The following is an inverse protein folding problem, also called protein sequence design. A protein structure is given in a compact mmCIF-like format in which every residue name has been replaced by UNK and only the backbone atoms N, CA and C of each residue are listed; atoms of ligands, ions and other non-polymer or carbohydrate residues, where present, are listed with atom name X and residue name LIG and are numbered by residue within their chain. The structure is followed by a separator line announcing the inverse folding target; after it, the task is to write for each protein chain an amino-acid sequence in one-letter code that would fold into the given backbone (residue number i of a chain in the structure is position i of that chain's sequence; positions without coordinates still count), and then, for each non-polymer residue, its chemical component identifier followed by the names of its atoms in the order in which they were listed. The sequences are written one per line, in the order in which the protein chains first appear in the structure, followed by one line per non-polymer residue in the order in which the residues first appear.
data_IF_507383620454
#
_entry.id   IF_507383620454
#
_cell.length_a   1.000
_cell.length_b   1.000
_cell.length_c   1.000
_cell.angle_alpha   90.00
_cell.angle_beta   90.00
_cell.angle_gamma   90.00
#
_symmetry.space_group_name_H-M   'P 1'
#
loop_
_entity.id
_entity.type
_entity.pdbx_description
1 polymer ?
#
# COMPACT_ATOMS: atom_id res chain seq x y z
N UNK A 1 -23.47 -6.44 -7.57
CA UNK A 1 -22.26 -5.55 -7.60
C UNK A 1 -20.83 -6.45 -8.36
N UNK A 2 -21.03 -7.00 -8.90
CA UNK A 2 -19.69 -7.71 -9.77
C UNK A 2 -19.64 -7.02 -11.00
N UNK A 3 -21.19 -6.89 -11.65
CA UNK A 3 -21.29 -6.65 -13.29
C UNK A 3 -21.32 -4.59 -13.18
N UNK A 4 -20.36 -3.65 -11.89
CA UNK A 4 -20.41 -2.87 -11.78
C UNK A 4 -19.11 -2.60 -11.52
N UNK A 5 -17.65 -3.29 -11.68
CA UNK A 5 -17.05 -3.45 -11.09
C UNK A 5 -15.77 -4.16 -12.34
N UNK A 6 -16.74 -5.20 -13.12
CA UNK A 6 -16.23 -5.52 -14.48
C UNK A 6 -16.23 -4.31 -15.64
N UNK A 7 -14.30 -4.19 -15.94
CA UNK A 7 -14.13 -2.70 -16.60
C UNK A 7 -12.95 -3.15 -16.86
N UNK A 8 -12.39 -3.04 -18.72
CA UNK A 8 -11.12 -3.14 -18.76
C UNK A 8 -9.91 -2.66 -18.43
N UNK A 9 -10.38 -1.81 -17.75
CA UNK A 9 -9.23 -1.43 -16.97
C UNK A 9 -8.85 -1.74 -15.40
N UNK A 10 -9.86 -2.68 -14.84
CA UNK A 10 -9.70 -2.95 -13.45
C UNK A 10 -9.45 -3.97 -13.44
N UNK A 11 -7.92 -4.36 -12.47
CA UNK A 11 -7.93 -6.02 -12.57
C UNK A 11 -8.43 -5.84 -11.09
N UNK A 12 -9.12 -7.46 -10.94
CA UNK A 12 -9.86 -7.63 -10.43
C UNK A 12 -8.44 -8.18 -8.92
N UNK A 13 -9.09 -7.85 -7.67
CA UNK A 13 -8.19 -8.34 -6.61
C UNK A 13 -8.76 -8.76 -5.54
N UNK A 14 -8.86 -10.46 -5.42
CA UNK A 14 -9.72 -10.99 -4.38
C UNK A 14 -8.71 -10.90 -3.16
N UNK A 15 -9.19 -10.51 -2.23
CA UNK A 15 -8.39 -10.66 -0.80
C UNK A 15 -8.88 -11.96 0.19
N UNK A 16 -7.94 -12.58 0.78
CA UNK A 16 -8.50 -13.20 2.24
C UNK A 16 -8.56 -12.73 3.75
N UNK A 17 -9.41 -11.89 3.88
CA UNK A 17 -9.65 -10.96 4.54
C UNK A 17 -10.45 -12.21 5.64
N UNK A 18 -10.86 -12.36 6.85
CA UNK A 18 -11.11 -12.54 8.00
C UNK A 18 -10.46 -14.40 8.56
N UNK A 19 -9.55 -14.54 7.14
CA UNK A 19 -8.72 -15.80 7.43
C UNK A 19 -7.59 -15.71 8.94
N UNK A 20 -7.38 -17.13 9.64
CA UNK A 20 -6.38 -16.64 11.16
C UNK A 20 -4.60 -17.08 10.72
N UNK A 21 -5.02 -17.71 9.70
CA UNK A 21 -3.54 -18.75 9.45
C UNK A 21 -3.45 -19.08 8.06
N UNK A 22 -2.17 -19.53 7.39
CA UNK A 22 -2.03 -19.95 6.46
C UNK A 22 -2.67 -20.70 5.64
N UNK A 23 -2.89 -22.05 6.04
CA UNK A 23 -3.45 -22.79 5.77
C UNK A 23 -5.38 -22.51 5.03
N UNK A 24 -6.05 -21.35 6.15
CA UNK A 24 -7.49 -21.14 5.97
C UNK A 24 -6.53 -20.14 4.52
N UNK A 25 -5.61 -19.13 4.46
CA UNK A 25 -5.04 -18.33 3.41
C UNK A 25 -5.21 -19.02 1.97
N UNK A 26 -4.33 -20.23 2.01
CA UNK A 26 -4.11 -21.15 1.09
C UNK A 26 -5.75 -21.58 0.37
N UNK A 27 -6.46 -21.84 1.29
CA UNK A 27 -7.80 -22.64 1.41
C UNK A 27 -8.73 -21.52 0.26
N UNK A 28 -8.94 -20.18 1.00
CA UNK A 28 -10.00 -19.13 0.29
C UNK A 28 -9.21 -18.80 -1.06
N UNK A 29 -8.22 -18.58 -0.99
CA UNK A 29 -7.33 -18.09 -2.14
C UNK A 29 -8.03 -18.83 -3.41
N UNK A 30 -7.56 -20.69 -3.29
CA UNK A 30 -8.14 -21.25 -4.33
C UNK A 30 -9.61 -21.05 -4.87
N UNK A 31 -10.44 -20.95 -3.61
CA UNK A 31 -11.53 -20.69 -3.74
C UNK A 31 -11.93 -19.63 -4.61
N UNK A 32 -11.30 -18.12 -4.76
CA UNK A 32 -11.42 -17.05 -5.07
C UNK A 32 -10.91 -17.24 -6.76
N UNK A 33 -10.02 -18.03 -6.87
CA UNK A 33 -9.42 -18.20 -8.20
C UNK A 33 -10.87 -18.55 -9.42
N UNK A 34 -11.46 -19.85 -8.27
CA UNK A 34 -12.29 -19.92 -8.88
C UNK A 34 -13.47 -19.52 -9.03
N UNK A 35 -13.76 -19.16 -8.31
CA UNK A 35 -14.97 -17.77 -8.38
C UNK A 35 -14.91 -16.63 -9.34
N UNK A 36 -13.28 -15.76 -9.18
CA UNK A 36 -13.06 -14.68 -10.32
C UNK A 36 -12.14 -15.18 -11.40
N UNK A 37 -11.98 -16.30 -11.63
CA UNK A 37 -11.08 -16.40 -12.54
C UNK A 37 -9.85 -15.92 -12.77
N UNK A 38 -9.23 -14.92 -11.91
CA UNK A 38 -8.16 -14.56 -11.69
C UNK A 38 -7.22 -15.45 -10.67
N UNK A 39 -5.60 -15.13 -10.71
CA UNK A 39 -4.59 -15.63 -10.13
C UNK A 39 -4.15 -14.29 -8.99
N UNK A 40 -4.64 -12.81 -9.09
CA UNK A 40 -4.30 -12.20 -8.58
C UNK A 40 -5.11 -12.33 -6.76
N UNK A 41 -4.51 -12.04 -5.87
CA UNK A 41 -4.55 -12.43 -4.89
C UNK A 41 -3.64 -11.12 -3.76
N UNK A 42 -4.83 -10.22 -3.23
CA UNK A 42 -4.06 -9.98 -1.49
C UNK A 42 -4.42 -10.87 -0.63
N UNK A 43 -2.97 -10.94 0.09
CA UNK A 43 -3.13 -11.62 1.04
C UNK A 43 -3.68 -11.17 2.41
N UNK A 44 -4.55 -11.09 3.36
CA UNK A 44 -4.57 -11.05 4.38
C UNK A 44 -4.55 -12.32 5.68
N UNK A 45 -4.05 -11.83 6.60
CA UNK A 45 -4.40 -12.64 7.58
C UNK A 45 -4.29 -12.36 8.88
N UNK A 46 -5.56 -12.52 9.88
CA UNK A 46 -5.94 -11.30 11.14
C UNK A 46 -6.21 -12.43 11.85
N UNK A 47 -5.19 -12.81 12.87
CA UNK A 47 -4.91 -13.92 14.13
C UNK A 47 -6.24 -13.35 15.01
N UNK A 48 -5.88 -12.31 15.26
CA UNK A 48 -7.42 -10.90 15.72
C UNK A 48 -8.08 -10.04 15.02
N UNK A 49 -9.68 -10.08 14.84
CA UNK A 49 -10.54 -10.03 14.50
C UNK A 49 -10.76 -8.41 15.10
N UNK A 50 -10.41 -7.76 16.00
CA UNK A 50 -10.72 -6.74 16.74
C UNK A 50 -9.30 -5.91 16.00
N UNK A 51 -8.20 -6.03 15.74
CA UNK A 51 -6.93 -5.15 15.74
C UNK A 51 -6.83 -5.24 14.03
N UNK A 52 -7.06 -6.23 13.33
CA UNK A 52 -6.69 -6.60 12.13
C UNK A 52 -5.75 -5.89 11.69
N UNK A 53 -4.73 -6.01 12.54
CA UNK A 53 -3.07 -6.57 12.52
C UNK A 53 -2.62 -7.41 11.71
N UNK A 54 -1.77 -7.59 10.81
CA UNK A 54 -1.23 -8.99 10.15
C UNK A 54 -0.17 -9.89 10.92
N UNK A 55 -0.35 -10.98 10.54
CA UNK A 55 0.63 -12.18 11.32
C UNK A 55 2.12 -12.16 10.41
N UNK A 56 3.06 -11.88 10.60
CA UNK A 56 3.96 -11.89 9.93
C UNK A 56 4.71 -13.16 9.66
N UNK A 57 4.66 -14.07 10.87
CA UNK A 57 4.77 -15.84 10.61
C UNK A 57 3.87 -16.52 9.49
N UNK A 58 2.87 -16.24 9.53
CA UNK A 58 1.21 -16.77 8.87
C UNK A 58 1.28 -15.94 7.41
N UNK A 59 1.87 -15.28 7.24
CA UNK A 59 1.36 -14.09 5.82
C UNK A 59 2.99 -14.42 5.36
N UNK A 60 4.04 -14.81 5.30
CA UNK A 60 5.05 -15.21 4.89
C UNK A 60 5.16 -16.67 4.48
N UNK A 61 4.35 -17.94 5.63
CA UNK A 61 4.30 -18.72 5.19
C UNK A 61 3.13 -19.28 3.87
N UNK A 62 2.24 -18.50 3.86
CA UNK A 62 1.24 -18.39 3.03
C UNK A 62 1.29 -17.77 1.86
N UNK A 63 2.73 -16.90 1.59
CA UNK A 63 3.16 -16.22 0.13
C UNK A 63 3.78 -17.34 -0.22
N UNK A 64 4.72 -18.05 0.24
CA UNK A 64 5.96 -19.20 -0.20
C UNK A 64 4.71 -19.95 -0.76
N UNK A 65 3.95 -20.42 -0.40
CA UNK A 65 2.81 -21.81 -0.76
C UNK A 65 1.62 -21.06 -2.11
N UNK A 66 1.67 -19.86 -1.96
CA UNK A 66 0.45 -19.61 -3.00
C UNK A 66 1.22 -19.14 -4.02
N UNK A 67 2.52 -18.85 -3.88
CA UNK A 67 3.88 -18.62 -5.15
C UNK A 67 3.42 -19.80 -5.68
N UNK A 68 4.09 -20.93 -5.08
CA UNK A 68 4.32 -22.32 -6.00
C UNK A 68 2.82 -22.69 -6.46
N UNK A 69 2.06 -22.50 -6.27
CA UNK A 69 0.35 -22.89 -6.75
C UNK A 69 0.09 -21.77 -7.56
N UNK A 70 1.11 -20.65 -8.58
CA UNK A 70 0.96 -19.77 -9.26
C UNK A 70 0.08 -18.68 -9.31
N UNK A 71 0.14 -18.03 -8.12
CA UNK A 71 -0.76 -16.84 -7.65
C UNK A 71 0.35 -15.64 -7.29
N UNK A 72 -0.71 -14.59 -8.30
CA UNK A 72 0.09 -13.18 -8.01
C UNK A 72 -0.19 -12.59 -6.60
N UNK A 73 0.93 -12.61 -5.79
CA UNK A 73 0.64 -12.83 -4.42
C UNK A 73 0.86 -10.99 -3.77
N UNK A 74 -0.02 -10.42 -3.32
CA UNK A 74 0.15 -9.15 -3.06
C UNK A 74 -0.10 -8.97 -1.00
N UNK A 75 0.69 -8.99 -0.63
CA UNK A 75 0.82 -9.52 1.22
C UNK A 75 0.67 -8.38 1.67
N UNK A 76 -0.61 -8.35 2.67
CA UNK A 76 -0.35 -7.06 3.82
C UNK A 76 0.44 -7.75 4.57
N UNK A 77 1.05 -6.38 5.17
CA UNK A 77 1.92 -6.74 5.85
C UNK A 77 2.23 -5.63 6.97
N UNK A 78 3.03 -5.97 7.93
CA UNK A 78 3.66 -5.14 9.02
C UNK A 78 4.82 -3.73 8.42
N UNK A 79 4.94 -2.53 8.44
CA UNK A 79 6.21 -2.11 7.70
C UNK A 79 7.07 -2.31 8.71
N UNK A 80 7.76 -3.89 8.20
CA UNK A 80 9.03 -4.37 9.28
C UNK A 80 9.96 -4.62 6.95
N UNK A 81 10.79 -3.27 7.25
CA UNK A 81 11.82 -3.52 6.20
C UNK A 81 12.83 -5.50 5.89
N UNK A 82 12.79 -5.45 7.55
CA UNK A 82 13.29 -7.08 7.28
C UNK A 82 11.98 -8.35 6.54
N UNK A 83 10.70 -7.82 6.95
CA UNK A 83 9.70 -8.90 6.83
C UNK A 83 9.39 -8.69 5.06
N UNK A 84 9.35 -7.37 4.94
CA UNK A 84 9.22 -6.84 3.14
C UNK A 84 10.19 -7.51 2.39
N UNK A 85 11.49 -7.68 2.79
CA UNK A 85 12.93 -8.25 2.00
C UNK A 85 12.23 -9.89 2.06
N UNK A 86 11.72 -10.65 2.75
CA UNK A 86 11.69 -12.11 2.89
C UNK A 86 10.21 -12.29 2.25
N UNK A 87 9.35 -11.27 1.92
CA UNK A 87 8.36 -11.55 1.38
C UNK A 87 8.62 -11.26 -0.37
N UNK A 88 9.79 -10.84 -0.54
CA UNK A 88 9.97 -10.15 -1.83
C UNK A 88 10.86 -11.94 -2.11
N UNK A 89 11.72 -12.32 -1.52
CA UNK A 89 12.36 -13.43 -1.43
C UNK A 89 11.79 -14.51 -1.84
N UNK A 90 10.20 -14.57 -0.93
CA UNK A 90 9.54 -15.79 -1.22
C UNK A 90 8.68 -15.72 -2.67
N UNK A 91 8.98 -14.35 -3.53
CA UNK A 91 8.26 -13.88 -4.43
C UNK A 91 6.84 -13.18 -4.76
N UNK A 92 6.63 -12.77 -3.55
CA UNK A 92 5.58 -12.00 -3.78
C UNK A 92 5.65 -10.54 -5.12
N UNK A 93 4.72 -10.67 -5.28
CA UNK A 93 4.53 -9.70 -6.97
C UNK A 93 4.83 -8.05 -6.13
N UNK A 94 4.33 -7.86 -4.93
CA UNK A 94 4.38 -6.66 -4.37
C UNK A 94 5.03 -7.35 -2.71
N UNK A 95 4.69 -5.96 -2.18
CA UNK A 95 4.42 -5.89 -0.71
C UNK A 95 3.73 -4.52 -0.39
N UNK A 96 2.67 -4.64 0.73
CA UNK A 96 1.77 -3.85 0.84
C UNK A 96 1.98 -3.30 2.67
N UNK A 97 2.80 -2.87 3.14
CA UNK A 97 3.37 -2.62 4.50
C UNK A 97 2.26 -1.54 4.78
N UNK A 98 1.76 -1.48 5.97
CA UNK A 98 0.43 -0.58 6.42
C UNK A 98 1.37 0.53 7.09
N UNK A 99 0.40 1.86 6.65
CA UNK A 99 0.51 3.23 7.01
C UNK A 99 -0.05 3.27 8.54
N UNK A 100 -0.58 2.83 9.06
CA UNK A 100 -1.75 2.83 10.22
C UNK A 100 -2.03 1.79 10.28
N UNK A 101 -2.93 1.04 11.04
CA UNK A 101 -4.13 0.09 11.37
C UNK A 101 -5.05 0.36 11.21
N UNK A 102 -5.57 -0.89 10.15
CA UNK A 102 -7.01 -0.59 9.27
C UNK A 102 -7.78 0.34 9.91
N UNK A 103 -9.00 0.60 9.13
CA UNK A 103 -9.89 1.81 9.57
C UNK A 103 -9.33 2.74 10.61
N UNK A 104 -8.17 3.15 10.84
CA UNK A 104 -8.18 4.13 12.32
C UNK A 104 -8.21 5.55 11.58
N UNK A 105 -7.58 5.82 9.89
CA UNK A 105 -7.55 7.16 9.40
C UNK A 105 -5.98 8.13 9.89
N UNK A 106 -5.45 7.23 10.29
CA UNK A 106 -3.59 7.53 11.27
C UNK A 106 -2.79 8.06 10.14
N UNK A 107 -3.21 7.88 8.90
CA UNK A 107 -2.39 8.52 7.96
C UNK A 107 -1.20 7.29 7.99
N UNK A 108 0.44 8.19 7.91
CA UNK A 108 1.51 7.25 7.67
C UNK A 108 2.27 7.82 8.96
N UNK A 109 2.02 6.68 10.04
CA UNK A 109 2.42 6.56 10.99
C UNK A 109 3.56 5.67 11.16
N UNK A 110 3.89 5.21 10.19
CA UNK A 110 4.87 3.94 9.73
C UNK A 110 6.00 4.55 8.95
N UNK A 111 5.90 6.13 8.61
CA UNK A 111 6.32 7.01 7.44
C UNK A 111 8.04 6.50 7.38
N UNK A 112 9.17 6.39 8.59
CA UNK A 112 10.27 6.66 8.27
C UNK A 112 10.44 4.64 8.01
N UNK A 113 9.84 4.21 8.26
CA UNK A 113 9.78 2.67 8.05
C UNK A 113 9.59 2.34 6.23
N UNK A 114 8.23 2.50 6.09
CA UNK A 114 8.03 2.90 4.64
C UNK A 114 8.91 3.18 3.47
N UNK A 115 9.68 4.34 4.12
CA UNK A 115 11.25 5.43 3.39
C UNK A 115 12.11 4.37 3.38
N UNK A 116 12.21 3.48 4.15
CA UNK A 116 13.16 2.37 4.29
C UNK A 116 13.04 1.14 3.03
N UNK A 117 11.60 0.85 3.59
CA UNK A 117 10.73 -0.02 2.65
C UNK A 117 11.61 0.06 0.72
N UNK A 118 10.79 1.10 0.81
CA UNK A 118 10.38 2.03 -0.80
C UNK A 118 12.09 1.87 -1.37
N UNK A 119 12.96 2.29 -0.53
CA UNK A 119 14.30 2.47 -1.00
C UNK A 119 15.33 1.58 -1.42
N UNK A 120 14.59 -0.51 -0.70
CA UNK A 120 15.17 -1.42 -0.59
C UNK A 120 14.50 -2.81 -1.51
N UNK A 121 13.34 -1.92 -1.91
CA UNK A 121 12.24 -3.05 -2.64
C UNK A 121 13.05 -3.00 -4.17
N UNK A 122 12.97 -4.61 -4.13
CA UNK A 122 12.98 -4.46 -6.34
C UNK A 122 11.61 -4.96 -6.82
N UNK A 123 11.17 -4.90 -6.22
CA UNK A 123 9.16 -5.14 -6.38
C UNK A 123 8.18 -3.91 -5.72
N UNK A 124 7.16 -3.77 -6.33
CA UNK A 124 6.58 -2.33 -6.22
C UNK A 124 5.74 -2.62 -4.86
N UNK A 125 6.01 -1.07 -3.73
CA UNK A 125 5.14 -1.14 -2.71
C UNK A 125 4.10 -0.33 -2.59
N UNK A 126 3.21 -1.01 -2.08
CA UNK A 126 1.92 -0.29 -2.16
C UNK A 126 1.60 0.04 -0.64
N UNK A 127 1.33 1.34 -0.28
CA UNK A 127 1.44 1.76 1.03
C UNK A 127 -0.61 1.28 1.31
N UNK A 128 -0.58 0.40 2.15
CA UNK A 128 -2.22 -0.06 2.76
C UNK A 128 -2.24 0.70 3.93
N UNK A 129 -3.86 0.69 4.22
CA UNK A 129 -3.74 0.66 5.17
C UNK A 129 -3.84 2.31 6.33
N UNK A 130 -4.61 2.21 7.25
CA UNK A 130 -4.43 3.45 8.10
C UNK A 130 -4.66 5.27 6.93
N UNK A 131 -4.97 4.71 5.48
CA UNK A 131 -4.63 6.08 4.70
C UNK A 131 -5.93 7.01 5.08
N UNK A 132 -6.10 8.26 5.75
CA UNK A 132 -7.54 8.60 6.19
C UNK A 132 -8.12 9.97 5.87
N UNK A 133 -6.55 10.44 4.61
CA UNK A 133 -7.34 11.65 3.61
C UNK A 133 -6.38 11.69 2.12
N UNK A 134 -6.72 12.83 1.63
CA UNK A 134 -6.09 12.38 -0.01
C UNK A 134 -4.81 12.91 0.40
N UNK A 135 -4.43 14.01 1.61
CA UNK A 135 -3.17 14.27 1.48
C UNK A 135 -2.46 13.57 1.66
N UNK A 136 -2.83 11.94 2.67
CA UNK A 136 -1.95 11.36 3.62
C UNK A 136 -1.47 10.39 1.71
N UNK A 137 -2.14 10.47 0.95
CA UNK A 137 -2.28 9.14 -0.36
C UNK A 137 -0.93 10.16 -0.97
N UNK A 138 -1.05 11.13 -1.60
CA UNK A 138 -0.19 12.45 -2.26
C UNK A 138 1.00 11.97 -1.09
N UNK A 139 1.26 12.45 0.15
CA UNK A 139 2.64 11.65 1.04
C UNK A 139 3.11 10.59 0.54
N UNK A 140 2.55 9.53 0.61
CA UNK A 140 2.68 8.65 0.01
C UNK A 140 3.62 8.02 -1.31
N UNK A 141 2.97 8.51 -2.29
CA UNK A 141 3.63 8.72 -3.50
C UNK A 141 4.49 9.53 -3.83
N UNK A 142 4.52 10.82 -2.72
CA UNK A 142 6.11 11.91 -2.78
C UNK A 142 7.31 10.70 -2.42
N UNK A 143 6.92 9.76 -1.31
CA UNK A 143 7.78 9.04 -0.44
C UNK A 143 8.51 7.98 -1.93
N UNK A 144 7.56 7.99 -2.58
CA UNK A 144 8.20 7.09 -4.21
C UNK A 144 6.89 5.51 -4.40
N UNK A 145 5.98 5.42 -3.40
CA UNK A 145 5.66 4.40 -3.84
C UNK A 145 5.04 3.79 -5.03
N UNK A 146 4.73 2.95 -4.81
CA UNK A 146 3.98 2.44 -6.58
C UNK A 146 2.72 2.49 -6.25
N UNK A 147 1.96 2.09 -5.58
CA UNK A 147 0.30 2.67 -4.98
C UNK A 147 0.32 3.14 -4.14
N UNK A 148 -1.36 3.16 -3.74
CA UNK A 148 -2.04 3.20 -2.45
C UNK A 148 -2.99 2.94 -2.61
N UNK A 149 -3.41 1.90 -1.41
CA UNK A 149 -4.67 1.48 -1.24
C UNK A 149 -5.89 2.26 -0.17
N UNK A 150 -6.93 2.69 -0.55
CA UNK A 150 -7.45 3.03 0.14
C UNK A 150 -9.01 2.75 0.02
N UNK A 151 -9.73 2.79 1.22
CA UNK A 151 -10.74 2.17 1.66
C UNK A 151 -11.91 2.87 2.21
N UNK A 152 -11.37 2.95 3.53
CA UNK A 152 -12.47 3.41 4.87
C UNK A 152 -12.68 5.01 4.78
N UNK A 153 -11.85 5.61 4.00
CA UNK A 153 -11.95 7.10 4.17
C UNK A 153 -12.92 7.36 2.77
N UNK A 154 -12.37 6.67 2.06
CA UNK A 154 -13.80 7.04 0.78
C UNK A 154 -15.29 6.19 2.04
N UNK A 155 -15.54 5.26 2.06
CA UNK A 155 -16.50 4.68 2.50
C UNK A 155 -17.13 5.47 3.38
N UNK A 156 -16.57 6.03 4.92
CA UNK A 156 -16.91 6.68 5.48
C UNK A 156 -17.45 7.95 5.29
N UNK A 157 -17.20 8.43 4.22
CA UNK A 157 -17.09 9.92 3.74
C UNK A 157 -18.44 10.61 3.96
N UNK A 158 -18.74 11.83 4.31
CA UNK A 158 -20.30 12.15 3.79
C UNK A 158 -20.29 12.49 2.36
N UNK A 159 -19.24 12.62 1.16
CA UNK A 159 -19.67 12.40 0.19
C UNK A 159 -18.63 11.52 -0.20
N UNK A 160 -18.74 10.25 -0.69
CA UNK A 160 -17.77 8.78 -1.33
C UNK A 160 -17.39 9.02 -2.31
N UNK A 161 -18.40 9.80 -3.23
CA UNK A 161 -18.13 9.91 -4.83
C UNK A 161 -17.12 11.07 -5.17
N UNK A 162 -16.83 12.02 -4.48
CA UNK A 162 -16.55 13.05 -4.03
C UNK A 162 -14.99 13.25 -3.55
N UNK A 163 -14.93 12.44 -2.30
CA UNK A 163 -13.68 11.91 -1.78
C UNK A 163 -12.94 10.68 -2.87
N UNK A 164 -13.53 10.14 -3.64
CA UNK A 164 -12.79 9.06 -4.50
C UNK A 164 -12.08 9.94 -5.46
N UNK A 165 -12.46 11.09 -5.88
CA UNK A 165 -12.06 11.88 -6.46
C UNK A 165 -10.94 12.92 -6.46
N UNK A 166 -11.13 13.07 -5.31
CA UNK A 166 -10.13 13.83 -4.55
C UNK A 166 -8.52 13.06 -3.94
N UNK A 167 -9.05 11.64 -3.67
CA UNK A 167 -8.20 10.75 -3.26
C UNK A 167 -6.88 10.30 -5.20
N UNK A 168 -7.98 10.35 -5.89
CA UNK A 168 -7.59 10.02 -7.44
C UNK A 168 -6.44 11.45 -7.48
N UNK A 169 -7.21 12.28 -7.39
CA UNK A 169 -6.29 13.62 -7.66
C UNK A 169 -4.66 13.78 -7.13
N UNK A 170 -5.27 13.48 -5.51
CA UNK A 170 -4.32 13.11 -4.52
C UNK A 170 -3.00 12.35 -4.93
N UNK A 171 -2.97 11.52 -5.14
CA UNK A 171 -2.46 9.97 -5.98
C UNK A 171 -1.46 10.65 -7.11
N UNK A 172 -2.37 11.01 -7.76
CA UNK A 172 -2.03 11.64 -9.74
C UNK A 172 -0.70 13.03 -9.12
N UNK A 173 -1.08 13.84 -8.44
CA UNK A 173 -0.54 14.99 -7.93
C UNK A 173 1.25 14.41 -7.23
N UNK A 174 1.17 13.41 -6.36
CA UNK A 174 2.03 13.13 -4.95
C UNK A 174 3.26 12.11 -6.17
N UNK A 175 2.75 11.30 -7.30
CA UNK A 175 3.30 10.46 -8.28
C UNK A 175 4.18 11.87 -9.01
N UNK A 176 3.20 12.42 -10.01
CA UNK A 176 4.02 14.02 -10.37
C UNK A 176 5.30 14.36 -9.44
N UNK A 177 4.69 15.04 -8.38
CA UNK A 177 5.70 15.42 -7.52
C UNK A 177 7.11 14.56 -7.46
N UNK A 178 7.02 13.39 -7.08
CA UNK A 178 8.09 12.11 -6.66
C UNK A 178 8.62 12.00 -8.12
N UNK A 179 8.40 11.95 -9.57
CA UNK A 179 8.68 12.01 -10.40
C UNK A 179 9.32 13.20 -11.16
N UNK A 180 9.14 14.32 -10.38
CA UNK A 180 9.47 15.87 -10.99
C UNK A 180 10.81 16.30 -10.15
N UNK A 181 10.83 15.27 -9.30
CA UNK A 181 12.05 15.57 -7.98
C UNK A 181 11.78 16.57 -7.02
N UNK A 182 11.54 16.18 -5.84
CA UNK A 182 11.10 17.22 -4.51
C UNK A 182 12.45 17.42 -4.39
N UNK A 183 12.43 18.75 -4.17
CA UNK A 183 13.71 19.62 -3.10
C UNK A 183 13.91 19.15 -2.00
N UNK A 184 15.47 19.39 -1.79
CA UNK A 184 15.70 18.94 0.01
C UNK A 184 15.35 19.96 1.09
N UNK A 185 15.26 18.67 2.14
CA UNK A 185 14.80 19.30 2.92
C UNK A 185 15.93 20.11 3.99
N UNK A 186 16.17 21.31 3.95
CA UNK A 186 17.36 21.75 4.94
C UNK A 186 17.24 21.48 6.06
N UNK A 187 18.41 20.59 6.43
CA UNK A 187 18.58 19.75 7.42
C UNK A 187 19.22 21.12 8.42
N UNK A 188 19.68 21.84 8.31
CA UNK A 188 20.57 23.36 9.38
C UNK A 188 19.59 24.27 9.37
N UNK A 189 18.11 24.40 9.39
CA UNK A 189 17.48 25.97 9.45
C UNK A 189 17.81 27.00 8.35
N UNK A 190 19.31 26.70 7.75
CA UNK A 190 19.61 27.68 6.62
C UNK A 190 18.69 27.24 5.68
N UNK A 191 17.98 28.78 4.90
CA UNK A 191 17.54 28.79 3.47
C UNK A 191 18.54 28.85 2.95
N UNK A 192 18.22 27.90 1.53
CA UNK A 192 18.51 28.37 0.37
C UNK A 192 17.73 29.26 -0.57
N UNK A 193 17.48 30.06 -0.65
CA UNK A 193 16.48 31.03 -2.00
C UNK A 193 17.18 30.77 -3.31
N UNK A 194 15.94 30.00 -3.57
CA UNK A 194 15.71 29.45 -5.86
C UNK A 194 15.76 31.00 -6.27
N UNK A 195 15.77 32.33 -5.74
CA UNK A 195 16.32 33.63 -6.49
C UNK A 195 17.29 33.87 -6.81
N UNK A 196 18.36 34.31 -7.71
CA UNK A 196 19.32 34.50 -8.42
C UNK A 196 19.29 36.18 -7.64
N UNK A 197 18.20 37.16 -6.96
CA UNK A 197 18.13 38.27 -6.79
C UNK A 197 18.90 38.91 -5.37
N UNK A 198 19.77 37.83 -4.86
CA UNK A 198 20.17 37.84 -3.84
C UNK A 198 21.75 37.57 -3.65
N UNK A 199 21.92 37.06 -5.05
CA UNK A 199 23.59 37.09 -5.26
C UNK A 199 24.15 38.82 -5.45
N UNK A 200 23.26 39.87 -6.00
CA UNK A 200 24.02 41.17 -5.98
C UNK A 200 23.88 42.06 -4.61
N UNK A 201 24.04 41.39 -3.61
CA UNK A 201 23.79 42.04 -2.58
C UNK A 201 24.86 41.54 -1.37
N UNK A 202 25.84 40.90 -2.31
CA UNK A 202 27.20 40.50 -1.74
C UNK A 202 28.80 40.97 -2.42
#
# INVERSE_FOLDING_TARGET
MLKHIIHPNIQLLPNTSGVRNAEEAVFAAQLAREAFGTNWLKLEIHPDPRYLLPDSIETLKATEELVKLGFIVLPYCQADPVLCKRLEEAGAATVMPLGAPIGTNKGLQTKEFLQIIIEQAGIPVVVDAGIGAPSHAAEAMELGASAVLVNTAIAVAGNPVEMAKAFKAATEAGRQAYEAGLGLQAVDFVAEASSPLTAFLD
#
